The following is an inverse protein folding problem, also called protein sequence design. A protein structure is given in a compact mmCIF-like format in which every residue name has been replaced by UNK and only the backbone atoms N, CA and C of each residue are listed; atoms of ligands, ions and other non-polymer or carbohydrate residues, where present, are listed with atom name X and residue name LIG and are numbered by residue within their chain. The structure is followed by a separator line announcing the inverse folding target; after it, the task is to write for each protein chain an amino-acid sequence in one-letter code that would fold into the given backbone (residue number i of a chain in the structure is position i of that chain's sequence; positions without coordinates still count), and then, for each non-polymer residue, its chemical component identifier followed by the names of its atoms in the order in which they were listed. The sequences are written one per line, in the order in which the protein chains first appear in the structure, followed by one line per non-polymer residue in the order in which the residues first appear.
data_IF_052817074711
#
_entry.id   IF_052817074711
#
_cell.length_a   1.000
_cell.length_b   1.000
_cell.length_c   1.000
_cell.angle_alpha   90.00
_cell.angle_beta   90.00
_cell.angle_gamma   90.00
#
_symmetry.space_group_name_H-M   'P 1'
#
loop_
_entity.id
_entity.type
_entity.pdbx_description
1 polymer ?
#
# COMPACT_ATOMS: atom_id res chain seq x y z
N UNK A 1 6.57 -7.20 -11.02
CA UNK A 1 7.12 -6.21 -10.20
C UNK A 1 6.72 -6.64 -8.70
N UNK A 2 7.58 -6.48 -8.01
CA UNK A 2 7.48 -6.46 -6.44
C UNK A 2 7.01 -5.21 -5.70
N UNK A 3 6.12 -5.08 -5.37
CA UNK A 3 5.44 -3.30 -4.72
C UNK A 3 6.32 -3.04 -3.49
N UNK A 4 6.97 -1.96 -3.66
CA UNK A 4 7.72 -0.89 -2.70
C UNK A 4 6.84 -0.60 -1.59
N UNK A 5 6.79 -1.85 -0.57
CA UNK A 5 5.74 -1.75 0.04
C UNK A 5 6.13 -0.59 1.38
N UNK A 6 7.27 -0.09 1.54
CA UNK A 6 7.61 0.76 2.32
C UNK A 6 7.23 1.95 1.86
N UNK A 7 7.41 2.86 0.85
CA UNK A 7 7.19 3.56 -0.12
C UNK A 7 5.53 3.56 -0.43
N UNK A 8 4.63 2.59 -0.55
CA UNK A 8 3.23 2.70 -0.33
C UNK A 8 2.56 3.13 0.86
N UNK A 9 3.08 2.17 1.97
CA UNK A 9 2.70 2.52 3.66
C UNK A 9 3.18 3.81 3.73
N UNK A 10 3.81 4.56 3.91
CA UNK A 10 4.84 5.84 3.61
C UNK A 10 3.88 6.94 3.03
N UNK A 11 3.39 6.67 1.54
CA UNK A 11 2.29 7.67 1.03
C UNK A 11 0.46 6.97 1.46
N UNK A 12 0.60 6.46 2.04
CA UNK A 12 -0.63 5.87 2.30
C UNK A 12 -0.88 6.91 3.67
N UNK A 13 0.07 6.74 4.89
CA UNK A 13 -0.02 7.55 6.39
C UNK A 13 0.35 9.22 5.91
N UNK A 14 0.53 9.52 5.00
CA UNK A 14 0.67 10.58 4.54
C UNK A 14 -1.06 11.50 3.91
N UNK A 15 -1.58 10.41 3.05
CA UNK A 15 -2.82 10.74 2.92
C UNK A 15 -3.81 10.39 3.99
N UNK A 16 -3.48 9.81 5.13
CA UNK A 16 -4.29 9.33 6.03
C UNK A 16 -5.17 8.03 5.85
N UNK A 17 -3.76 7.20 5.05
CA UNK A 17 -4.63 5.98 5.52
C UNK A 17 -4.01 4.88 6.41
N UNK A 18 -4.82 4.31 6.79
CA UNK A 18 -4.35 3.22 7.98
C UNK A 18 -4.02 1.56 6.84
N UNK A 19 -2.86 2.17 6.60
CA UNK A 19 -2.03 0.54 5.70
C UNK A 19 -1.07 -0.19 6.48
N UNK A 20 -1.07 -1.50 6.29
CA UNK A 20 0.03 -2.54 7.11
C UNK A 20 0.36 -3.21 5.57
N UNK A 21 2.38 -3.49 6.18
CA UNK A 21 2.80 -4.63 5.35
C UNK A 21 1.51 -6.31 5.56
N UNK A 22 1.76 -6.92 4.47
CA UNK A 22 1.14 -8.57 5.14
C UNK A 22 2.27 -9.34 5.43
N UNK A 23 3.48 -8.58 5.57
CA UNK A 23 4.63 -9.58 5.97
C UNK A 23 4.53 -9.85 7.44
N UNK A 24 4.14 -8.33 8.05
CA UNK A 24 3.54 -8.58 9.71
C UNK A 24 3.02 -9.76 10.05
N UNK A 25 2.06 -10.04 8.76
CA UNK A 25 1.13 -11.62 9.45
C UNK A 25 1.57 -12.63 8.84
N UNK A 26 2.54 -12.87 8.11
CA UNK A 26 3.25 -14.04 7.75
C UNK A 26 4.11 -14.81 8.59
N UNK A 27 3.81 -16.45 8.86
CA UNK A 27 4.94 -17.17 9.26
C UNK A 27 5.76 -17.93 8.53
N UNK A 28 5.79 -17.07 7.55
CA UNK A 28 6.85 -18.25 5.89
C UNK A 28 7.61 -17.13 5.70
N UNK A 29 8.62 -17.72 5.84
CA UNK A 29 10.11 -16.88 5.39
C UNK A 29 11.00 -17.68 3.57
N UNK A 30 11.11 -16.57 2.93
CA UNK A 30 10.22 -15.18 2.55
C UNK A 30 9.18 -15.19 2.61
N UNK A 31 7.85 -14.12 3.26
CA UNK A 31 6.83 -13.60 2.86
C UNK A 31 6.32 -14.25 1.71
N UNK A 32 5.13 -14.80 1.18
CA UNK A 32 5.16 -15.23 0.13
C UNK A 32 4.09 -14.26 -0.75
N UNK A 33 3.80 -13.07 -0.48
CA UNK A 33 2.97 -12.08 -1.33
C UNK A 33 3.30 -10.60 -1.28
N UNK A 34 2.72 -9.90 -2.21
CA UNK A 34 2.54 -8.62 -2.44
C UNK A 34 1.56 -7.92 -2.33
N UNK A 35 1.33 -8.09 -0.97
CA UNK A 35 0.00 -7.21 0.01
C UNK A 35 0.07 -6.57 0.67
N UNK A 36 -1.01 -6.16 0.69
CA UNK A 36 -1.23 -5.24 2.00
C UNK A 36 -2.57 -5.48 3.13
N UNK A 37 -2.22 -4.79 4.19
CA UNK A 37 -3.92 -4.86 4.87
C UNK A 37 -4.36 -3.44 4.97
N UNK A 38 -5.84 -3.44 4.49
CA UNK A 38 -6.46 -1.87 4.51
C UNK A 38 -7.02 -1.98 5.81
N UNK A 39 -6.82 -0.89 6.61
CA UNK A 39 -7.58 -0.83 7.98
C UNK A 39 -9.34 0.53 7.52
N UNK A 40 -10.27 -0.33 7.62
CA UNK A 40 -11.43 0.97 6.68
C UNK A 40 -12.41 1.25 8.24
N UNK A 41 -12.14 0.85 9.45
CA UNK A 41 -12.96 1.09 10.62
C UNK A 41 -12.91 2.60 11.24
N UNK A 42 -12.11 3.08 10.57
CA UNK A 42 -12.04 4.99 10.47
C UNK A 42 -13.00 5.37 10.02
N UNK A 43 -13.52 4.96 8.62
CA UNK A 43 -14.49 5.01 7.39
C UNK A 43 -15.98 5.60 8.34
N UNK A 44 -16.43 6.79 8.61
CA UNK A 44 -17.85 7.39 9.30
C UNK A 44 -18.85 6.67 8.62
N UNK A 45 -18.87 7.53 7.03
CA UNK A 45 -19.70 6.69 6.06
C UNK A 45 -19.05 6.32 4.81
N UNK A 46 -20.07 6.18 3.81
CA UNK A 46 -19.91 4.96 2.48
C UNK A 46 -19.08 6.47 1.80
N UNK A 47 -19.26 7.60 2.15
CA UNK A 47 -18.56 8.67 1.05
C UNK A 47 -16.91 8.68 1.36
N UNK A 48 -16.56 8.76 2.69
CA UNK A 48 -15.67 8.70 3.48
C UNK A 48 -14.85 7.22 2.75
N UNK A 49 -15.14 6.10 2.69
CA UNK A 49 -15.13 4.76 2.76
C UNK A 49 -14.37 5.20 0.76
N UNK A 50 -15.31 5.59 0.19
CA UNK A 50 -14.70 6.02 -1.60
C UNK A 50 -14.03 6.67 -1.60
N UNK A 51 -13.66 7.69 -0.81
CA UNK A 51 -12.61 8.96 -0.70
C UNK A 51 -11.48 8.10 -0.64
N UNK A 52 -11.46 7.17 0.60
CA UNK A 52 -9.96 6.23 0.90
C UNK A 52 -9.56 5.55 0.05
N UNK A 53 -10.54 4.53 -0.93
CA UNK A 53 -10.68 3.96 -2.04
C UNK A 53 -9.86 4.72 -3.03
N UNK A 54 -10.37 6.33 -3.45
CA UNK A 54 -10.00 6.80 -4.07
C UNK A 54 -8.28 7.21 -4.17
N UNK A 55 -7.71 8.10 -2.77
CA UNK A 55 -6.66 8.00 -2.79
C UNK A 55 -5.90 6.75 -2.57
N UNK A 56 -5.99 5.85 -2.19
CA UNK A 56 -5.16 4.12 -2.66
C UNK A 56 -4.92 3.96 -3.64
N UNK A 57 -6.42 4.13 -4.60
CA UNK A 57 -5.99 3.91 -6.13
C UNK A 57 -5.08 4.99 -7.08
N UNK A 58 -5.36 6.36 -6.49
CA UNK A 58 -3.47 7.18 -6.87
C UNK A 58 -2.48 6.87 -6.50
N UNK A 59 -2.71 6.44 -4.95
CA UNK A 59 -1.38 5.88 -5.08
C UNK A 59 -0.66 4.99 -5.26
N UNK A 60 -1.17 3.72 -5.33
CA UNK A 60 -1.17 2.49 -6.45
C UNK A 60 -1.01 2.66 -8.05
N UNK A 61 -1.25 4.23 -8.32
CA UNK A 61 -0.93 4.25 -9.68
C UNK A 61 -0.18 5.10 -10.02
N UNK A 62 0.07 5.93 -9.04
CA UNK A 62 1.35 6.44 -8.97
C UNK A 62 2.95 5.45 -8.40
N UNK A 63 2.83 4.43 -7.94
CA UNK A 63 3.89 3.57 -7.57
C UNK A 63 4.77 3.44 -9.17
N UNK A 64 6.21 3.74 -8.79
CA UNK A 64 7.01 3.99 -10.09
C UNK A 64 6.85 2.82 -11.09
N UNK A 65 6.47 2.91 -12.26
CA UNK A 65 7.38 2.51 -13.47
C UNK A 65 8.93 1.57 -13.45
N UNK A 66 8.71 0.34 -13.05
CA UNK A 66 9.91 0.01 -12.74
C UNK A 66 11.51 0.12 -13.28
N UNK A 67 11.72 1.34 -12.86
CA UNK A 67 13.24 1.91 -13.44
C UNK A 67 14.18 0.16 -13.31
N UNK A 68 14.17 -0.95 -14.07
CA UNK A 68 15.30 -1.86 -14.18
C UNK A 68 15.97 -0.64 -15.08
N UNK A 69 17.11 -0.24 -14.32
CA UNK A 69 18.48 0.39 -14.86
C UNK A 69 18.86 1.32 -13.75
N UNK A 70 19.73 0.64 -12.93
CA UNK A 70 21.28 1.35 -12.69
C UNK A 70 22.29 0.32 -12.25
N UNK A 71 23.29 -0.46 -13.16
CA UNK A 71 24.67 -1.09 -12.80
C UNK A 71 25.54 -0.34 -12.60
N UNK A 72 25.93 -0.43 -11.20
CA UNK A 72 27.03 0.33 -10.52
C UNK A 72 27.93 -0.89 -10.19
#
# INVERSE_FOLDING_TARGET
PRLDQYRLIQAAQEQGLGIASSDAFSVEEPPPGNAIRLSLGGAVDQGALAGALAKLNEILSEAPEARHNAIV
#
